data_IF_874263603456
#
_entry.id   IF_874263603456
#
_cell.length_a   1.000
_cell.length_b   1.000
_cell.length_c   1.000
_cell.angle_alpha   90.00
_cell.angle_beta   90.00
_cell.angle_gamma   90.00
#
_symmetry.space_group_name_H-M   'P 1'
#
loop_
_entity.id
_entity.type
_entity.pdbx_description
1 polymer ?
#
# COMPACT_ATOMS: atom_id res chain seq x y z
N UNK A 1 8.05 7.52 19.27
CA UNK A 1 8.86 6.19 18.44
C UNK A 1 7.86 4.52 18.26
N UNK A 2 6.74 4.51 19.20
CA UNK A 2 6.26 3.85 19.21
C UNK A 2 5.64 3.12 17.39
N UNK A 3 4.83 3.99 16.65
CA UNK A 3 4.37 3.86 15.25
C UNK A 3 5.45 3.27 14.11
N UNK A 4 7.01 3.29 14.67
CA UNK A 4 7.91 2.27 13.88
C UNK A 4 7.80 1.19 14.22
N UNK A 5 7.36 0.55 14.72
CA UNK A 5 7.84 -1.13 15.08
C UNK A 5 6.21 -1.64 14.20
N UNK A 6 5.19 -0.83 14.29
CA UNK A 6 4.14 -1.15 13.52
C UNK A 6 4.32 -0.90 12.12
N UNK A 7 5.65 -0.07 11.71
CA UNK A 7 5.55 0.26 10.03
C UNK A 7 7.09 -0.78 10.06
N UNK A 8 7.96 -1.26 10.42
CA UNK A 8 8.84 -2.23 10.28
C UNK A 8 7.51 -3.58 10.66
N UNK A 9 6.71 -3.89 10.87
CA UNK A 9 6.12 -4.93 11.07
C UNK A 9 5.22 -5.52 9.74
N UNK A 10 4.25 -4.20 9.47
CA UNK A 10 4.04 -3.60 8.12
C UNK A 10 5.14 -4.27 6.83
N UNK A 11 5.98 -3.61 6.71
CA UNK A 11 7.21 -3.90 5.79
C UNK A 11 7.26 -5.12 6.03
N UNK A 12 7.87 -6.37 6.86
CA UNK A 12 8.07 -7.27 6.40
C UNK A 12 6.92 -8.40 6.10
N UNK A 13 5.52 -7.73 6.40
CA UNK A 13 4.57 -8.83 6.42
C UNK A 13 3.54 -7.83 4.64
N UNK A 14 4.19 -6.54 4.13
CA UNK A 14 4.24 -6.69 2.71
C UNK A 14 5.49 -7.21 1.96
N UNK A 15 6.24 -7.21 2.19
CA UNK A 15 7.34 -8.04 1.53
C UNK A 15 7.08 -9.86 1.47
N UNK A 16 6.33 -10.60 2.51
CA UNK A 16 5.54 -11.91 2.32
C UNK A 16 4.61 -11.24 1.21
N UNK A 17 3.68 -10.90 1.50
CA UNK A 17 2.31 -10.96 0.63
C UNK A 17 2.69 -10.17 -1.06
N UNK A 18 3.99 -9.38 -1.04
CA UNK A 18 4.57 -9.43 -2.48
C UNK A 18 4.91 -10.64 -3.23
N UNK A 19 5.17 -11.04 -2.57
CA UNK A 19 6.10 -12.70 -2.98
C UNK A 19 4.82 -13.56 -3.40
N UNK A 20 3.92 -13.96 -2.61
CA UNK A 20 2.50 -14.76 -2.54
C UNK A 20 1.84 -14.31 -3.59
N UNK A 21 1.46 -12.74 -3.38
CA UNK A 21 0.67 -12.24 -4.68
C UNK A 21 1.83 -12.78 -6.39
N UNK A 22 3.16 -12.41 -6.32
CA UNK A 22 3.44 -12.64 -7.87
C UNK A 22 3.22 -14.56 -7.60
N UNK A 23 3.52 -15.61 -6.62
CA UNK A 23 3.52 -16.40 -7.26
C UNK A 23 2.13 -17.11 -7.74
N UNK A 24 1.09 -16.17 -6.91
CA UNK A 24 -0.54 -16.36 -7.47
C UNK A 24 -1.01 -15.78 -8.52
N UNK A 25 -0.53 -14.57 -9.37
CA UNK A 25 -0.53 -13.92 -10.50
C UNK A 25 0.50 -14.95 -11.81
N UNK A 26 1.62 -15.75 -11.18
CA UNK A 26 1.87 -16.09 -12.59
C UNK A 26 1.11 -17.76 -12.64
N UNK A 27 0.02 -18.26 -11.28
CA UNK A 27 -0.85 -19.23 -12.13
C UNK A 27 -1.88 -19.22 -13.49
N UNK A 28 -1.76 -17.98 -13.85
CA UNK A 28 -2.57 -17.73 -15.30
C UNK A 28 -4.19 -17.02 -14.70
N UNK A 29 -4.20 -16.96 -13.66
CA UNK A 29 -5.60 -16.30 -13.12
C UNK A 29 -5.73 -14.83 -13.53
N UNK A 30 -6.31 -14.90 -13.76
CA UNK A 30 -6.51 -12.93 -14.08
C UNK A 30 -6.92 -12.22 -12.92
N UNK A 31 -6.38 -10.51 -12.87
CA UNK A 31 -5.69 -10.08 -11.94
C UNK A 31 -7.11 -9.34 -11.31
N UNK A 32 -8.46 -9.40 -11.61
CA UNK A 32 -9.49 -9.37 -11.27
C UNK A 32 -9.91 -10.16 -10.29
N UNK A 33 -9.93 -11.75 -10.41
CA UNK A 33 -10.57 -12.95 -9.47
C UNK A 33 -9.05 -12.64 -8.48
N UNK A 34 -8.16 -12.35 -8.50
CA UNK A 34 -7.06 -12.72 -7.54
C UNK A 34 -7.48 -11.11 -6.53
N UNK A 35 -7.57 -10.17 -7.07
CA UNK A 35 -7.99 -8.67 -6.19
C UNK A 35 -9.30 -9.41 -5.69
N UNK A 36 -10.26 -9.46 -6.27
CA UNK A 36 -11.58 -9.88 -5.53
C UNK A 36 -11.46 -10.41 -4.27
N UNK A 37 -10.44 -12.26 -4.48
CA UNK A 37 -10.45 -12.99 -3.19
C UNK A 37 -9.71 -12.33 -2.22
N UNK A 38 -8.66 -11.73 -2.65
CA UNK A 38 -7.77 -10.75 -1.72
C UNK A 38 -8.29 -10.00 -0.84
N UNK A 39 -8.89 -9.08 -1.52
CA UNK A 39 -10.43 -7.92 -0.79
C UNK A 39 -10.79 -8.70 0.25
N UNK A 40 -11.73 -9.97 -0.47
CA UNK A 40 -12.65 -10.42 0.58
C UNK A 40 -12.56 -11.27 1.48
N UNK A 41 -10.59 -12.05 1.90
CA UNK A 41 -10.20 -12.52 2.53
C UNK A 41 -9.89 -11.79 3.64
N UNK A 42 -9.12 -10.63 3.55
CA UNK A 42 -8.76 -9.93 4.11
C UNK A 42 -9.82 -8.90 5.29
N UNK A 43 -10.88 -8.86 4.43
CA UNK A 43 -11.80 -8.46 5.26
C UNK A 43 -12.53 -8.66 6.01
N UNK A 44 -12.86 -10.45 5.98
CA UNK A 44 -12.84 -11.34 6.68
C UNK A 44 -12.25 -11.58 8.36
N UNK A 45 -10.64 -11.64 7.51
CA UNK A 45 -9.62 -11.59 8.55
C UNK A 45 -10.04 -10.24 9.58
N UNK A 46 -10.10 -9.08 9.10
CA UNK A 46 -9.96 -7.42 9.39
C UNK A 46 -11.71 -8.07 10.72
N UNK A 47 -12.60 -8.88 9.85
CA UNK A 47 -13.80 -8.73 10.62
C UNK A 47 -13.89 -9.34 11.84
N UNK A 48 -13.30 -10.24 11.92
CA UNK A 48 -13.11 -11.55 12.85
C UNK A 48 -12.20 -10.91 14.20
N UNK A 49 -10.66 -10.10 13.72
CA UNK A 49 -10.39 -9.46 14.29
C UNK A 49 -10.65 -8.43 15.40
N UNK A 50 -11.92 -7.72 14.94
CA UNK A 50 -12.00 -6.36 15.18
C UNK A 50 -13.44 -6.85 16.01
N UNK A 51 -14.08 -8.41 15.78
CA UNK A 51 -14.76 -9.06 16.45
C UNK A 51 -14.51 -9.10 18.42
N UNK A 52 -13.35 -10.05 18.04
CA UNK A 52 -12.45 -10.23 19.21
C UNK A 52 -12.28 -9.08 20.02
N UNK A 53 -12.70 -8.15 19.47
CA UNK A 53 -12.22 -6.54 20.11
C UNK A 53 -13.52 -5.84 20.59
N UNK A 54 -14.58 -6.65 20.56
CA UNK A 54 -15.69 -5.39 20.17
C UNK A 54 -16.23 -4.59 19.93
N UNK A 55 -15.42 -3.81 18.45
CA UNK A 55 -15.59 -2.92 17.52
C UNK A 55 -16.72 -2.73 17.15
N UNK A 56 -17.29 -1.24 17.28
CA UNK A 56 -18.69 -0.88 16.76
C UNK A 56 -18.78 -0.68 15.45
N UNK A 57 -19.31 -1.64 14.53
CA UNK A 57 -18.90 -1.12 13.25
C UNK A 57 -20.23 -0.16 12.73
N UNK A 58 -19.77 1.15 13.52
CA UNK A 58 -20.60 2.40 12.90
C UNK A 58 -19.93 3.62 12.54
N UNK A 59 -20.59 4.30 10.71
CA UNK A 59 -19.85 4.93 10.20
C UNK A 59 -21.09 6.10 10.83
N UNK A 60 -20.33 7.45 11.23
CA UNK A 60 -20.58 8.62 11.36
C UNK A 60 -21.27 8.83 9.47
N UNK A 61 -22.54 9.46 9.74
CA UNK A 61 -23.16 9.63 8.00
C UNK A 61 -22.03 10.57 7.49
N UNK A 62 -21.60 11.90 7.88
CA UNK A 62 -20.48 12.48 7.66
C UNK A 62 -19.34 12.55 6.66
N UNK A 63 -18.96 10.98 7.32
CA UNK A 63 -18.07 10.39 6.69
C UNK A 63 -18.16 8.82 5.79
N UNK A 64 -19.23 8.63 5.57
CA UNK A 64 -19.52 7.97 4.11
C UNK A 64 -19.06 8.57 2.91
N UNK A 65 -19.18 9.52 2.61
CA UNK A 65 -18.72 10.06 1.17
C UNK A 65 -17.46 9.69 0.99
N UNK A 66 -16.47 10.02 2.19
CA UNK A 66 -15.05 9.70 2.49
C UNK A 66 -14.57 8.48 2.22
N UNK A 67 -15.47 7.91 2.62
CA UNK A 67 -14.95 5.86 2.66
C UNK A 67 -15.41 5.53 1.35
N UNK A 68 -16.32 6.16 0.79
CA UNK A 68 -17.00 5.66 -0.82
C UNK A 68 -15.61 6.31 -1.49
N UNK A 69 -15.13 7.72 -1.89
CA UNK A 69 -13.69 8.01 -2.00
C UNK A 69 -12.48 7.50 -2.19
N UNK A 70 -12.37 6.61 -0.87
CA UNK A 70 -11.00 5.94 0.13
C UNK A 70 -11.38 4.48 -0.88
N UNK A 71 -12.56 3.88 -0.88
CA UNK A 71 -12.37 2.88 -1.83
C UNK A 71 -12.62 2.59 -3.06
N UNK A 72 -12.84 3.85 -4.07
CA UNK A 72 -12.58 4.43 -5.57
C UNK A 72 -11.36 4.26 -5.53
N UNK A 73 -10.51 4.90 -4.51
CA UNK A 73 -9.03 5.01 -4.68
C UNK A 73 -8.50 3.96 -4.58
N UNK A 74 -9.01 2.91 -3.75
CA UNK A 74 -8.39 1.83 -3.44
C UNK A 74 -8.29 0.75 -4.58
N UNK A 75 -9.30 0.97 -4.99
CA UNK A 75 -9.78 -0.09 -6.22
C UNK A 75 -8.78 0.46 -7.55
N UNK A 76 -8.35 1.94 -8.10
CA UNK A 76 -7.42 1.85 -8.77
C UNK A 76 -6.46 1.59 -8.42
N UNK A 77 -5.78 1.70 -7.24
CA UNK A 77 -4.47 1.29 -6.48
C UNK A 77 -4.30 -0.49 -6.64
N UNK A 78 -5.12 -1.04 -5.79
CA UNK A 78 -5.04 -2.70 -5.99
C UNK A 78 -4.96 -3.15 -7.22
N UNK A 79 -6.28 -2.47 -8.47
CA UNK A 79 -5.93 -2.98 -9.89
C UNK A 79 -4.49 -2.75 -10.32
N UNK A 80 -4.18 -1.27 -10.49
CA UNK A 80 -3.30 -1.43 -11.08
C UNK A 80 -1.73 -1.89 -10.25
N UNK A 81 -1.27 -1.71 -9.40
CA UNK A 81 -0.42 -2.57 -8.51
C UNK A 81 -0.35 -4.11 -9.06
N UNK A 82 -1.89 -5.17 -8.66
CA UNK A 82 -1.33 -6.16 -9.03
C UNK A 82 -1.83 -6.61 -10.50
N UNK A 83 -1.93 -5.70 -11.57
CA UNK A 83 -1.17 -5.89 -12.59
C UNK A 83 0.07 -5.99 -12.94
N UNK A 84 0.74 -4.82 -12.49
CA UNK A 84 2.08 -4.98 -12.54
C UNK A 84 2.78 -5.46 -11.91
N UNK A 85 2.79 -6.59 -11.12
CA UNK A 85 3.10 -7.28 -10.14
C UNK A 85 3.43 -8.54 -11.02
N UNK A 86 1.81 -8.98 -11.85
CA UNK A 86 1.03 -9.94 -12.92
C UNK A 86 2.34 -10.00 -13.73
N UNK A 87 2.73 -8.35 -14.28
CA UNK A 87 3.79 -7.93 -15.35
C UNK A 87 5.00 -8.13 -15.29
N UNK A 88 5.46 -7.54 -14.19
CA UNK A 88 6.84 -7.70 -13.91
C UNK A 88 7.85 -9.27 -13.56
N UNK A 89 9.15 -9.01 -14.05
CA UNK A 89 9.75 -10.18 -13.71
C UNK A 89 10.19 -10.56 -12.20
N UNK A 90 10.44 -9.39 -11.41
CA UNK A 90 9.99 -9.30 -9.78
C UNK A 90 9.55 -8.23 -9.49
N UNK A 91 8.57 -8.81 -8.41
CA UNK A 91 7.64 -7.87 -7.40
C UNK A 91 8.57 -6.63 -7.27
N UNK A 92 9.70 -6.90 -6.82
CA UNK A 92 10.39 -5.99 -6.12
C UNK A 92 10.88 -4.33 -6.83
N UNK A 93 11.11 -4.86 -8.07
CA UNK A 93 10.51 -3.77 -9.51
C UNK A 93 9.12 -2.89 -8.95
N UNK A 94 8.58 -3.74 -8.78
CA UNK A 94 7.24 -3.11 -8.69
C UNK A 94 7.05 -2.23 -7.45
N UNK A 95 7.67 -2.73 -6.00
CA UNK A 95 7.26 -2.41 -5.09
C UNK A 95 8.61 -1.24 -5.15
N UNK A 96 9.81 -1.03 -5.55
CA UNK A 96 10.67 0.07 -5.76
C UNK A 96 9.77 1.56 -6.24
N UNK A 97 9.35 1.08 -7.52
CA UNK A 97 8.61 2.08 -8.22
C UNK A 97 7.62 2.95 -7.29
N UNK A 98 6.35 1.88 -6.78
CA UNK A 98 5.41 2.09 -5.55
C UNK A 98 5.89 2.90 -4.79
N UNK A 99 7.20 2.92 -3.94
CA UNK A 99 8.37 3.66 -2.87
C UNK A 99 8.26 4.94 -3.24
N UNK A 100 8.11 5.23 -4.55
CA UNK A 100 8.32 6.49 -4.65
C UNK A 100 6.86 7.53 -3.99
N UNK A 101 5.94 6.81 -4.21
CA UNK A 101 4.67 7.83 -3.42
C UNK A 101 5.30 8.35 -2.70
N UNK A 102 6.25 8.04 -1.72
CA UNK A 102 6.62 9.09 -0.40
C UNK A 102 7.12 10.49 -1.11
N UNK A 103 7.17 10.66 -2.32
CA UNK A 103 7.72 11.87 -2.62
C UNK A 103 6.51 13.07 -2.21
N UNK A 104 4.91 12.15 -2.96
CA UNK A 104 3.86 12.72 -3.10
C UNK A 104 3.44 12.90 -1.80
N UNK A 105 3.02 11.94 -0.89
CA UNK A 105 2.82 11.67 0.62
C UNK A 105 3.66 12.79 1.31
N UNK A 106 4.65 12.88 1.06
CA UNK A 106 5.56 13.55 2.11
C UNK A 106 5.53 15.29 1.74
N UNK A 107 5.55 16.04 0.32
CA UNK A 107 5.21 17.16 0.30
C UNK A 107 3.94 17.56 0.07
N UNK A 108 2.37 16.40 0.17
CA UNK A 108 1.12 17.01 0.39
C UNK A 108 0.64 16.64 1.58
N UNK A 109 1.41 16.06 2.50
CA UNK A 109 1.58 15.73 3.86
C UNK A 109 1.70 16.84 4.33
N UNK A 110 2.63 17.32 4.25
CA UNK A 110 3.78 18.95 4.85
C UNK A 110 2.82 19.72 4.80
N UNK A 111 2.24 19.97 3.48
CA UNK A 111 1.22 21.25 3.24
C UNK A 111 -0.29 20.77 4.02
N UNK A 112 -0.74 19.85 4.02
CA UNK A 112 -2.04 19.44 4.75
C UNK A 112 -2.26 19.38 6.27
N UNK A 113 -0.77 19.28 6.43
CA UNK A 113 -0.46 18.60 8.00
C UNK A 113 0.37 19.92 8.33
N UNK A 114 0.31 20.84 7.88
CA UNK A 114 1.34 21.81 8.22
C UNK A 114 2.63 21.64 8.93
N UNK A 115 3.20 20.29 8.75
CA UNK A 115 4.46 19.60 9.09
C UNK A 115 5.62 20.71 8.15
N UNK A 116 6.60 21.34 8.94
CA UNK A 116 8.11 21.56 7.93
C UNK A 116 8.38 20.32 7.47
N UNK A 117 9.04 20.41 6.34
CA UNK A 117 10.11 19.78 5.43
C UNK A 117 11.46 20.22 5.36
N UNK A 118 12.39 19.63 6.34
CA UNK A 118 13.66 20.02 6.46
C UNK A 118 14.22 19.33 5.89
N UNK A 119 15.69 20.30 5.29
CA UNK A 119 16.15 20.17 4.13
C UNK A 119 17.18 18.43 3.95
N UNK A 120 17.13 17.80 5.19
CA UNK A 120 17.59 16.50 5.34
C UNK A 120 16.36 15.39 4.94
N UNK A 121 14.88 15.90 5.47
CA UNK A 121 14.31 15.03 4.88
C UNK A 121 14.04 14.75 3.24
N UNK A 122 14.08 15.89 2.92
CA UNK A 122 14.67 16.39 1.43
C UNK A 122 15.21 15.63 0.83
N UNK A 123 16.56 15.70 1.42
CA UNK A 123 17.63 14.75 0.78
C UNK A 123 17.49 13.15 0.86
N UNK A 124 16.80 12.79 1.75
CA UNK A 124 16.53 11.08 2.45
C UNK A 124 15.66 10.57 1.30
N UNK A 125 14.09 11.60 0.75
CA UNK A 125 13.58 11.25 0.02
C UNK A 125 14.62 11.15 -1.27
N UNK A 126 15.10 12.12 -1.90
CA UNK A 126 15.84 12.07 -2.98
C UNK A 126 16.59 10.26 -3.24
N UNK A 127 17.63 10.53 -2.40
CA UNK A 127 18.56 9.27 -1.98
C UNK A 127 17.39 7.81 -2.35
N UNK A 128 16.59 7.53 -1.48
CA UNK A 128 15.54 6.48 -1.34
C UNK A 128 14.89 6.48 -2.98
N UNK A 129 14.63 7.71 -4.06
CA UNK A 129 13.98 7.46 -5.14
C UNK A 129 15.19 6.91 -5.94
N UNK A 130 16.28 7.69 -5.57
CA UNK A 130 17.53 7.42 -6.52
C UNK A 130 17.86 5.40 -6.41
N UNK A 131 18.20 4.91 -5.19
CA UNK A 131 18.30 3.38 -5.24
C UNK A 131 16.80 3.23 -5.59
N UNK A 132 15.74 3.05 -5.02
CA UNK A 132 14.72 2.69 -6.51
C UNK A 132 14.75 2.53 -7.21
N UNK A 133 15.10 3.59 -8.30
CA UNK A 133 15.00 3.77 -9.76
C UNK A 133 16.60 2.75 -10.30
N UNK A 134 17.80 2.74 -9.13
CA UNK A 134 18.61 1.50 -9.58
C UNK A 134 17.99 0.41 -9.80
N UNK A 135 17.32 -0.07 -8.56
CA UNK A 135 16.73 -1.34 -8.54
C UNK A 135 16.00 -1.76 -9.65
N UNK A 136 15.28 -0.50 -9.91
CA UNK A 136 13.95 -1.43 -11.11
C UNK A 136 14.60 -1.17 -12.88
N UNK A 137 16.04 -0.09 -13.02
CA UNK A 137 16.60 -0.40 -14.53
C UNK A 137 16.93 -1.80 -15.01
N UNK A 138 16.74 -2.71 -14.12
CA UNK A 138 17.31 -4.10 -15.17
C UNK A 138 16.51 -4.87 -16.16
#
# INVERSE_FOLDING_TARGET
>A
MHWIHFAVIAMISHSALMIILKEVTNSGLQTEIINFYFLLFTTIVIFCFAATRNVRFQIPGKFVVWFMVLAIIAFFYNYFAMKAISAAPNPGYVVGILSCNIIIITIVGSLLFGNPLPTTKIVGIALMVCGSLLITMV
#
